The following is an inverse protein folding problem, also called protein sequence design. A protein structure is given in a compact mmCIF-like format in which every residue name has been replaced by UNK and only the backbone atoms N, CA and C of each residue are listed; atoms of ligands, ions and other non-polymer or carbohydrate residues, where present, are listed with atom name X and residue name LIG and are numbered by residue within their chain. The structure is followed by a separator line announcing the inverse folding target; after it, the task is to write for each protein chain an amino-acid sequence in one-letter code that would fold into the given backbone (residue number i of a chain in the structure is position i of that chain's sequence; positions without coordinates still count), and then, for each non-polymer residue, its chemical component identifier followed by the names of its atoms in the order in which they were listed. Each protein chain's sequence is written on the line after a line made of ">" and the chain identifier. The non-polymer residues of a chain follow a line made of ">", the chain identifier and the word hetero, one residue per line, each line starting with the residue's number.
data_IF_601585445821
#
_entry.id   IF_601585445821
#
_cell.length_a   1.000
_cell.length_b   1.000
_cell.length_c   1.000
_cell.angle_alpha   90.00
_cell.angle_beta   90.00
_cell.angle_gamma   90.00
#
_symmetry.space_group_name_H-M   'P 1'
#
loop_
_entity.id
_entity.type
_entity.pdbx_description
1 polymer ?
#
# COMPACT_ATOMS: atom_id res chain seq x y z
N UNK A 1 -43.15 35.53 -24.88
CA UNK A 1 -43.51 36.73 -25.19
C UNK A 1 -44.49 37.87 -23.96
N UNK A 2 -44.55 38.55 -23.44
CA UNK A 2 -45.43 39.68 -23.04
C UNK A 2 -44.97 39.15 -21.47
N UNK A 3 -44.26 40.29 -21.16
CA UNK A 3 -44.92 41.72 -19.76
C UNK A 3 -45.90 41.59 -19.10
N UNK A 4 -46.22 41.86 -17.80
CA UNK A 4 -46.74 42.61 -17.46
C UNK A 4 -46.23 42.82 -15.71
N UNK A 5 -45.41 43.53 -15.47
CA UNK A 5 -45.51 44.43 -13.83
C UNK A 5 -46.66 44.99 -13.43
N UNK A 6 -47.08 45.27 -12.68
CA UNK A 6 -47.11 46.54 -11.96
C UNK A 6 -46.90 46.17 -10.35
N UNK A 7 -46.19 47.07 -9.50
CA UNK A 7 -46.65 48.38 -9.44
C UNK A 7 -45.35 49.43 -7.91
N UNK A 8 -46.12 50.50 -8.32
CA UNK A 8 -45.21 52.05 -8.47
C UNK A 8 -44.48 52.18 -7.01
N UNK A 9 -43.83 53.07 -6.07
CA UNK A 9 -42.87 53.36 -5.28
C UNK A 9 -43.91 53.69 -3.93
N UNK A 10 -42.63 53.80 -2.77
CA UNK A 10 -43.10 54.60 -1.69
C UNK A 10 -41.78 54.80 -0.84
N UNK A 11 -41.56 55.88 -1.39
CA UNK A 11 -40.18 56.60 -0.23
C UNK A 11 -40.49 56.55 1.22
N UNK A 12 -39.61 56.71 1.99
CA UNK A 12 -39.32 57.31 4.08
C UNK A 12 -40.47 56.77 4.41
N UNK A 13 -39.74 56.40 5.88
CA UNK A 13 -38.59 57.55 6.63
C UNK A 13 -37.80 56.61 7.59
N UNK A 14 -36.48 57.83 7.84
CA UNK A 14 -35.43 56.97 8.87
C UNK A 14 -36.28 57.74 10.23
N UNK A 15 -35.80 57.22 11.37
CA UNK A 15 -34.13 57.61 12.07
C UNK A 15 -33.32 56.31 13.25
N UNK A 16 -31.91 56.38 12.91
CA UNK A 16 -31.50 56.92 14.04
C UNK A 16 -31.40 56.33 15.64
N UNK A 17 -30.40 55.85 16.12
CA UNK A 17 -29.59 54.94 17.13
C UNK A 17 -29.80 53.53 16.98
N UNK A 18 -29.07 52.67 17.39
CA UNK A 18 -27.92 53.07 18.37
C UNK A 18 -26.32 52.48 18.52
N UNK A 19 -25.25 52.78 18.76
CA UNK A 19 -23.92 52.14 18.91
C UNK A 19 -23.62 50.78 19.63
N UNK A 20 -23.13 49.91 18.55
CA UNK A 20 -22.64 48.98 19.35
C UNK A 20 -21.28 48.81 18.57
N UNK A 21 -20.02 49.07 19.75
CA UNK A 21 -18.62 48.92 18.79
C UNK A 21 -18.99 47.02 19.49
N UNK A 22 -18.49 46.77 17.78
CA UNK A 22 -17.74 45.11 17.72
C UNK A 22 -16.57 45.05 17.24
N UNK A 23 -15.51 45.88 18.25
CA UNK A 23 -13.98 44.90 17.40
C UNK A 23 -14.59 43.47 17.27
N UNK A 24 -14.01 42.87 16.09
CA UNK A 24 -14.01 41.39 15.92
C UNK A 24 -13.38 41.35 15.01
N UNK A 25 -12.00 41.58 14.80
CA UNK A 25 -11.33 41.18 13.84
C UNK A 25 -10.26 39.34 13.46
N UNK A 26 -11.43 38.78 13.26
CA UNK A 26 -11.13 37.42 13.37
C UNK A 26 -11.24 36.99 11.66
N UNK A 27 -10.34 37.34 11.13
CA UNK A 27 -10.47 36.53 9.82
C UNK A 27 -9.76 34.82 10.09
N UNK A 28 -11.02 34.44 10.12
CA UNK A 28 -11.35 32.84 10.04
C UNK A 28 -10.13 32.62 8.68
N UNK A 29 -9.29 31.16 9.62
CA UNK A 29 -8.31 30.61 8.42
C UNK A 29 -9.46 30.40 7.19
N UNK A 30 -9.17 30.74 5.78
CA UNK A 30 -9.83 29.69 4.97
C UNK A 30 -9.07 28.50 4.64
N UNK A 31 -9.98 27.58 5.67
CA UNK A 31 -9.22 25.78 5.69
C UNK A 31 -9.67 25.74 4.20
N UNK A 32 -8.69 25.96 3.08
CA UNK A 32 -8.85 25.38 1.95
C UNK A 32 -9.47 23.78 2.04
N UNK A 33 -10.43 23.55 1.57
CA UNK A 33 -10.99 22.43 1.49
C UNK A 33 -10.28 21.49 0.59
N UNK A 34 -9.53 20.34 1.02
CA UNK A 34 -8.57 19.99 0.16
C UNK A 34 -10.13 18.62 -0.34
N UNK A 35 -10.34 18.73 -1.27
CA UNK A 35 -10.99 17.59 -1.75
C UNK A 35 -10.45 16.59 -1.96
N UNK A 36 -11.00 15.42 -0.73
CA UNK A 36 -10.34 14.31 -0.81
C UNK A 36 -10.34 13.72 -2.06
N UNK A 37 -9.55 13.51 -2.51
CA UNK A 37 -9.18 12.55 -3.63
C UNK A 37 -9.91 11.52 -3.47
N UNK A 38 -11.22 11.09 -4.28
CA UNK A 38 -11.51 9.25 -3.60
C UNK A 38 -10.88 8.38 -4.31
N UNK A 39 -9.99 8.45 -4.73
CA UNK A 39 -8.98 7.50 -5.53
C UNK A 39 -7.52 7.27 -4.56
N UNK A 40 -7.78 8.17 -3.45
CA UNK A 40 -6.39 8.02 -2.65
C UNK A 40 -7.05 7.06 -1.34
N UNK A 41 -5.73 6.26 -1.52
CA UNK A 41 -6.09 5.18 -0.82
C UNK A 41 -5.98 5.64 0.78
N UNK A 42 -6.90 4.91 1.92
CA UNK A 42 -6.51 5.69 3.31
C UNK A 42 -5.64 5.63 4.06
N UNK A 43 -5.01 6.01 4.64
CA UNK A 43 -3.81 6.11 5.52
C UNK A 43 -3.85 4.51 6.34
N UNK A 44 -3.73 3.67 5.65
CA UNK A 44 -3.63 2.13 6.09
C UNK A 44 -2.65 2.15 7.52
N UNK A 45 -3.22 1.93 8.63
CA UNK A 45 -2.58 1.49 10.15
C UNK A 45 -2.06 0.19 9.70
N UNK A 46 -0.63 0.18 9.04
CA UNK A 46 -0.35 -1.43 9.13
C UNK A 46 -0.16 -2.27 9.72
N UNK A 47 -0.12 -1.49 11.40
CA UNK A 47 0.28 -2.06 12.65
C UNK A 47 -0.77 -3.16 13.42
N UNK A 48 -2.11 -3.12 12.57
CA UNK A 48 -2.95 -3.76 13.38
C UNK A 48 -3.34 -4.94 12.47
N UNK A 49 -2.45 -5.50 11.31
CA UNK A 49 -3.53 -6.69 10.64
C UNK A 49 -2.52 -7.83 11.38
N UNK A 50 -3.35 -9.14 10.64
CA UNK A 50 -1.97 -10.32 11.11
C UNK A 50 -0.90 -9.93 10.05
N UNK A 51 0.07 -9.93 10.60
CA UNK A 51 1.73 -9.63 10.19
C UNK A 51 2.35 -10.98 9.66
N UNK A 52 1.70 -11.32 8.97
CA UNK A 52 2.57 -12.66 7.87
C UNK A 52 3.68 -11.20 6.86
N UNK A 53 4.79 -11.80 7.30
CA UNK A 53 5.93 -10.98 6.61
C UNK A 53 6.00 -10.77 5.47
N UNK A 54 6.36 -10.36 4.25
CA UNK A 54 6.45 -9.92 2.95
C UNK A 54 7.56 -11.11 2.66
N UNK A 55 8.51 -11.44 3.35
CA UNK A 55 9.49 -12.68 2.86
C UNK A 55 8.32 -13.64 3.06
N UNK A 56 7.87 -14.25 4.35
CA UNK A 56 6.70 -15.46 4.65
C UNK A 56 5.67 -15.16 3.38
N UNK A 57 5.07 -14.44 3.04
CA UNK A 57 4.44 -14.14 1.75
C UNK A 57 5.22 -15.03 0.27
N UNK A 58 6.09 -14.72 0.23
CA UNK A 58 6.94 -14.67 -1.18
C UNK A 58 7.50 -16.54 -0.59
N UNK A 59 8.02 -16.70 0.40
CA UNK A 59 8.01 -18.63 0.38
C UNK A 59 6.75 -18.78 -0.02
N UNK A 60 5.57 -18.30 0.62
CA UNK A 60 4.23 -19.23 0.11
C UNK A 60 4.04 -18.88 -1.27
N UNK A 61 4.08 -18.22 -1.73
CA UNK A 61 4.54 -18.13 -3.27
C UNK A 61 5.16 -18.95 -4.08
N UNK A 62 6.10 -19.06 -3.65
CA UNK A 62 7.49 -20.10 -4.30
C UNK A 62 7.21 -21.86 -3.53
N UNK A 63 6.32 -21.60 -2.64
CA UNK A 63 5.97 -23.14 -2.47
C UNK A 63 4.78 -23.42 -3.28
N UNK A 64 3.88 -22.73 -3.52
CA UNK A 64 2.81 -22.93 -4.56
C UNK A 64 3.42 -23.41 -6.11
N UNK A 65 4.48 -22.74 -6.19
CA UNK A 65 4.67 -22.83 -7.78
C UNK A 65 5.65 -23.85 -7.56
N UNK A 66 6.88 -24.25 -6.66
CA UNK A 66 7.93 -25.13 -7.01
C UNK A 66 7.11 -26.59 -6.29
N UNK A 67 6.81 -26.67 -5.49
CA UNK A 67 5.91 -28.33 -4.89
C UNK A 67 4.40 -28.20 -5.04
N UNK A 68 3.95 -27.53 -5.32
CA UNK A 68 2.59 -27.37 -6.10
C UNK A 68 2.43 -27.28 -7.30
N UNK A 69 2.94 -26.54 -7.89
CA UNK A 69 3.27 -26.79 -9.61
C UNK A 69 1.97 -25.87 -10.43
N UNK A 70 1.68 -24.75 -9.56
CA UNK A 70 0.99 -23.33 -9.44
C UNK A 70 1.64 -22.82 -10.48
N UNK A 71 0.86 -22.15 -11.66
CA UNK A 71 1.47 -21.05 -12.64
C UNK A 71 1.86 -20.05 -11.47
N UNK A 72 2.59 -18.93 -11.84
CA UNK A 72 3.72 -18.07 -11.24
C UNK A 72 2.42 -16.94 -11.16
N UNK A 73 1.37 -16.66 -12.03
CA UNK A 73 0.40 -16.09 -12.32
C UNK A 73 -0.72 -16.46 -11.19
N UNK A 74 -1.01 -17.85 -11.40
CA UNK A 74 -2.29 -18.00 -10.26
C UNK A 74 -1.98 -18.00 -8.67
N UNK A 75 -0.76 -18.33 -8.50
CA UNK A 75 0.06 -18.07 -7.69
C UNK A 75 -0.02 -16.41 -6.95
N UNK A 76 0.77 -15.15 -7.68
CA UNK A 76 0.78 -14.30 -7.10
C UNK A 76 -0.89 -13.59 -6.99
N UNK A 77 -1.34 -13.91 -7.75
CA UNK A 77 -3.07 -13.83 -7.62
C UNK A 77 -3.50 -13.68 -6.64
N UNK A 78 -2.99 -15.08 -6.02
CA UNK A 78 -4.05 -15.92 -4.75
C UNK A 78 -3.01 -14.87 -3.23
N UNK A 79 -1.62 -14.86 -3.55
CA UNK A 79 -0.63 -14.38 -2.17
C UNK A 79 -1.31 -13.29 -1.87
N UNK A 80 -1.26 -12.07 -3.41
CA UNK A 80 -1.16 -10.90 -3.55
C UNK A 80 -2.85 -10.22 -2.93
N UNK A 81 -3.75 -10.95 -3.18
CA UNK A 81 -5.02 -10.95 -2.34
C UNK A 81 -4.89 -10.63 -0.61
N UNK A 82 -4.54 -11.69 -0.16
CA UNK A 82 -3.99 -11.76 1.69
C UNK A 82 -2.80 -10.99 1.76
N UNK A 83 -2.02 -10.54 0.94
CA UNK A 83 -0.95 -9.07 0.95
C UNK A 83 -1.20 -7.68 1.61
N UNK A 84 -0.76 -7.18 2.70
CA UNK A 84 -0.52 -5.63 2.73
C UNK A 84 -0.70 -5.07 1.21
N UNK A 85 -1.14 -3.94 0.86
CA UNK A 85 -0.83 -3.18 -0.31
C UNK A 85 0.23 -2.80 -0.39
N UNK A 86 1.05 -2.64 0.57
CA UNK A 86 2.72 -1.67 0.92
C UNK A 86 3.65 -2.58 0.18
N UNK A 87 2.75 -4.26 0.58
CA UNK A 87 3.67 -5.11 0.23
C UNK A 87 3.76 -5.94 -1.38
N UNK A 88 2.67 -5.68 -1.42
CA UNK A 88 2.57 -6.68 -2.68
C UNK A 88 3.73 -6.38 -4.01
N UNK A 89 4.65 -5.01 -4.12
CA UNK A 89 5.63 -5.26 -4.97
C UNK A 89 6.68 -5.47 -4.46
N UNK A 90 7.06 -5.47 -3.02
CA UNK A 90 8.65 -6.46 -2.71
C UNK A 90 8.00 -7.70 -2.73
N UNK A 91 6.93 -8.29 -2.14
CA UNK A 91 6.63 -9.84 -2.53
C UNK A 91 6.36 -9.80 -4.23
N UNK A 92 6.39 -9.62 -5.48
CA UNK A 92 5.88 -9.82 -6.75
C UNK A 92 8.11 -9.54 -6.89
N UNK A 93 8.56 -9.00 -6.84
CA UNK A 93 10.11 -8.39 -7.09
C UNK A 93 10.71 -9.65 -6.29
N UNK A 94 10.49 -10.39 -4.69
CA UNK A 94 10.92 -11.20 -4.71
C UNK A 94 10.61 -12.90 -5.16
N UNK A 95 9.36 -12.54 -5.61
CA UNK A 95 8.80 -14.11 -5.97
C UNK A 95 9.46 -14.18 -7.75
N UNK A 96 9.47 -12.88 -8.67
CA UNK A 96 10.17 -12.81 -9.64
C UNK A 96 12.03 -13.33 -9.30
N UNK A 97 12.69 -12.57 -8.58
CA UNK A 97 14.08 -12.66 -8.38
C UNK A 97 14.46 -14.15 -7.80
N UNK A 98 13.92 -14.90 -6.84
CA UNK A 98 14.12 -15.74 -6.51
C UNK A 98 14.31 -17.32 -7.23
N UNK A 99 13.08 -16.66 -8.41
CA UNK A 99 12.38 -18.22 -9.25
C UNK A 99 13.81 -17.81 -10.39
N UNK A 100 14.13 -16.54 -10.73
CA UNK A 100 15.41 -16.56 -12.23
C UNK A 100 16.68 -16.85 -11.15
N UNK A 101 16.59 -16.51 -9.86
CA UNK A 101 18.07 -17.40 -9.56
C UNK A 101 18.03 -18.49 -8.88
N UNK A 102 16.66 -19.18 -9.05
CA UNK A 102 16.37 -20.67 -8.23
C UNK A 102 17.85 -21.42 -7.70
N UNK A 103 18.12 -22.16 -8.88
CA UNK A 103 18.89 -22.82 -9.04
C UNK A 103 20.62 -22.44 -8.39
N UNK A 104 21.35 -21.32 -8.51
CA UNK A 104 22.19 -20.55 -7.91
C UNK A 104 21.90 -20.25 -6.50
N UNK A 105 20.66 -19.86 -6.09
CA UNK A 105 20.22 -19.88 -4.48
C UNK A 105 20.28 -21.21 -3.51
N UNK A 106 19.70 -22.13 -4.39
CA UNK A 106 19.16 -23.78 -4.17
C UNK A 106 21.10 -24.38 -3.62
N UNK A 107 22.06 -24.13 -4.95
CA UNK A 107 23.21 -24.02 -4.52
C UNK A 107 24.22 -23.56 -3.27
N UNK A 108 23.65 -22.41 -2.86
CA UNK A 108 24.64 -21.42 -2.00
C UNK A 108 23.51 -21.68 -1.09
N UNK A 109 22.73 -22.34 -0.66
CA UNK A 109 21.76 -22.83 0.79
C UNK A 109 22.37 -24.39 0.45
N UNK A 110 21.97 -25.33 -0.32
CA UNK A 110 22.92 -26.61 0.19
C UNK A 110 24.69 -26.58 0.65
N UNK A 111 25.26 -25.87 0.14
CA UNK A 111 26.46 -25.41 0.14
C UNK A 111 27.19 -24.66 2.01
N UNK A 112 25.86 -23.93 2.18
CA UNK A 112 26.15 -23.29 3.32
C UNK A 112 25.26 -24.31 4.80
N UNK A 113 24.78 -25.25 3.97
CA UNK A 113 23.62 -26.36 5.37
C UNK A 113 24.38 -27.18 5.15
N UNK A 114 25.21 -27.58 6.30
CA UNK A 114 26.02 -28.88 7.29
C UNK A 114 24.72 -30.33 6.47
N UNK A 115 23.74 -30.19 7.33
CA UNK A 115 22.43 -31.32 7.01
C UNK A 115 21.56 -30.69 6.12
N UNK A 116 20.85 -31.11 4.73
CA UNK A 116 19.77 -30.73 4.50
C UNK A 116 18.65 -30.52 4.45
N UNK A 117 17.63 -29.32 4.53
CA UNK A 117 16.39 -29.65 5.61
C UNK A 117 15.13 -30.36 4.72
N UNK A 118 14.55 -31.03 5.61
CA UNK A 118 13.58 -32.04 5.14
C UNK A 118 12.46 -31.79 4.76
N UNK A 119 12.16 -32.36 3.61
CA UNK A 119 11.18 -31.77 2.99
C UNK A 119 9.78 -31.57 3.18
N UNK A 120 9.37 -32.18 4.74
CA UNK A 120 8.42 -31.29 5.68
C UNK A 120 8.40 -30.18 5.96
N UNK A 121 9.99 -29.95 6.01
CA UNK A 121 9.53 -28.14 6.17
C UNK A 121 9.95 -27.27 4.78
N UNK A 122 9.73 -27.54 4.07
CA UNK A 122 10.15 -27.50 2.31
C UNK A 122 9.80 -25.34 2.65
N UNK A 123 8.73 -25.14 3.01
CA UNK A 123 8.90 -23.63 3.70
C UNK A 123 10.11 -22.72 4.27
N UNK A 124 10.29 -23.75 5.41
CA UNK A 124 11.91 -22.82 5.57
C UNK A 124 12.51 -23.07 5.00
N UNK A 125 12.64 -23.91 3.95
CA UNK A 125 13.92 -23.98 2.68
C UNK A 125 14.14 -22.64 1.86
N UNK A 126 12.58 -22.37 1.33
CA UNK A 126 12.27 -21.38 0.71
C UNK A 126 12.68 -19.98 1.48
N UNK A 127 12.18 -19.57 2.66
CA UNK A 127 12.41 -18.61 3.40
C UNK A 127 13.54 -19.00 3.40
N UNK A 128 14.77 -19.18 3.43
CA UNK A 128 16.15 -19.33 3.00
C UNK A 128 16.98 -18.36 1.73
N UNK A 129 15.72 -19.08 0.83
CA UNK A 129 16.28 -18.54 -0.26
C UNK A 129 15.64 -17.04 -0.75
N UNK A 130 14.94 -16.75 -0.07
CA UNK A 130 14.14 -15.45 -0.46
C UNK A 130 15.26 -14.61 0.58
N UNK A 131 15.87 -15.25 1.90
CA UNK A 131 17.29 -14.37 2.64
C UNK A 131 17.80 -14.18 1.61
N UNK A 132 18.29 -15.49 1.19
CA UNK A 132 19.63 -15.11 0.84
C UNK A 132 19.44 -13.74 -0.77
N UNK A 133 18.03 -14.08 -1.68
CA UNK A 133 18.36 -12.96 -2.24
C UNK A 133 18.12 -11.82 -2.02
N UNK A 134 17.51 -11.58 -1.22
CA UNK A 134 17.47 -10.22 -0.27
C UNK A 134 19.15 -9.86 0.12
N UNK A 135 19.90 -10.17 0.85
CA UNK A 135 20.96 -10.10 1.06
C UNK A 135 21.73 -10.09 0.05
N UNK A 136 21.47 -10.42 -1.50
CA UNK A 136 22.52 -10.59 -2.52
C UNK A 136 22.13 -9.64 -3.28
N UNK A 137 20.94 -9.26 -3.59
CA UNK A 137 20.03 -8.25 -3.88
C UNK A 137 20.89 -6.63 -3.42
N UNK A 138 20.34 -6.57 -2.17
CA UNK A 138 21.26 -5.26 -1.77
C UNK A 138 22.67 -5.25 -2.18
N UNK A 139 23.19 -6.21 -2.01
CA UNK A 139 24.82 -6.08 -2.89
C UNK A 139 24.66 -5.57 -3.94
N UNK A 140 24.15 -5.97 -5.08
CA UNK A 140 24.11 -5.40 -6.03
C UNK A 140 23.96 -4.06 -6.51
N UNK A 141 22.57 -3.29 -5.44
CA UNK A 141 22.36 -2.04 -5.45
C UNK A 141 23.71 -1.11 -4.92
N UNK A 142 24.54 -1.90 -4.47
CA UNK A 142 25.94 -0.70 -3.94
C UNK A 142 27.16 -1.01 -4.71
N UNK A 143 27.19 -1.51 -5.91
CA UNK A 143 28.14 -1.37 -6.42
C UNK A 143 27.66 -0.52 -8.22
#
# INVERSE_FOLDING_TARGET
>A
MGRRCPCGPRRRDRPAGEAASGSGASRAPHRRSIKADPDRPARVNYRSLPQLSPEALAAQLLLAVTSQGFSLDAALARVLSQAQPVHRGLVQAMGYEVLRHYEALVFWRDSLLERPIPAKSAIISLLILVGLERILGARREAS
#
